data_IF_764016613488
#
_entry.id   IF_764016613488
#
_cell.length_a   1.000
_cell.length_b   1.000
_cell.length_c   1.000
_cell.angle_alpha   90.00
_cell.angle_beta   90.00
_cell.angle_gamma   90.00
#
_symmetry.space_group_name_H-M   'P 1'
#
loop_
_entity.id
_entity.type
_entity.pdbx_description
1 polymer ?
#
# COMPACT_ATOMS: atom_id res chain seq x y z
N UNK A 1 -14.44 -8.03 -22.04
CA UNK A 1 -13.29 -8.78 -22.78
C UNK A 1 -13.32 -10.59 -22.75
N UNK A 2 -12.85 -11.13 -23.19
CA UNK A 2 -13.07 -12.39 -22.96
C UNK A 2 -11.76 -12.46 -21.50
N UNK A 3 -12.03 -13.61 -20.52
CA UNK A 3 -10.73 -13.99 -19.38
C UNK A 3 -9.50 -14.11 -20.36
N UNK A 4 -9.91 -15.67 -21.55
CA UNK A 4 -9.14 -16.03 -22.00
C UNK A 4 -7.80 -15.29 -22.78
N UNK A 5 -8.77 -13.89 -23.53
CA UNK A 5 -8.12 -12.91 -24.63
C UNK A 5 -7.25 -11.97 -23.61
N UNK A 6 -7.84 -11.66 -22.31
CA UNK A 6 -7.11 -11.20 -21.57
C UNK A 6 -5.85 -11.70 -20.61
N UNK A 7 -5.69 -12.98 -20.53
CA UNK A 7 -4.27 -14.16 -20.31
C UNK A 7 -3.11 -14.38 -21.20
N UNK A 8 -3.81 -14.29 -22.79
CA UNK A 8 -3.08 -14.38 -23.73
C UNK A 8 -2.41 -13.65 -24.01
N UNK A 9 -2.69 -11.87 -23.95
CA UNK A 9 -2.27 -11.05 -24.16
C UNK A 9 -1.55 -10.36 -23.19
N UNK A 10 -1.49 -11.01 -22.15
CA UNK A 10 -0.67 -10.66 -20.88
C UNK A 10 -1.17 -9.17 -20.57
N UNK A 11 -2.94 -9.29 -19.94
CA UNK A 11 -3.53 -8.15 -19.40
C UNK A 11 -3.67 -6.89 -20.43
N UNK A 12 -3.75 -7.31 -21.93
CA UNK A 12 -4.09 -6.30 -23.03
C UNK A 12 -2.58 -5.50 -23.10
N UNK A 13 -1.39 -6.27 -23.19
CA UNK A 13 -0.29 -5.25 -23.15
C UNK A 13 -0.01 -6.04 -24.84
N UNK A 14 -0.27 -7.47 -25.22
CA UNK A 14 -0.49 -7.83 -26.61
C UNK A 14 -1.42 -6.51 -27.24
N UNK A 15 -2.12 -6.08 -27.00
CA UNK A 15 -3.06 -5.18 -27.86
C UNK A 15 -1.80 -3.25 -28.37
N UNK A 16 -0.53 -3.66 -27.82
CA UNK A 16 0.29 -2.63 -27.64
C UNK A 16 0.08 -2.16 -29.40
N UNK A 17 0.18 -0.85 -29.90
CA UNK A 17 0.03 -0.27 -31.30
C UNK A 17 1.29 -0.11 -31.81
N UNK A 18 2.34 -0.23 -31.33
CA UNK A 18 3.68 -0.33 -32.02
C UNK A 18 4.36 -1.93 -32.32
N UNK A 19 5.00 -2.31 -30.94
CA UNK A 19 5.57 -3.86 -30.28
C UNK A 19 5.33 -4.60 -29.65
N UNK A 20 4.15 -5.73 -29.90
CA UNK A 20 3.28 -6.10 -28.67
C UNK A 20 4.16 -7.31 -28.01
N UNK A 21 5.42 -8.04 -29.06
CA UNK A 21 6.55 -8.83 -28.18
C UNK A 21 7.26 -7.99 -27.39
N UNK A 22 7.51 -7.20 -27.66
CA UNK A 22 8.68 -6.43 -26.99
C UNK A 22 7.86 -6.07 -25.58
N UNK A 23 6.91 -5.59 -26.01
CA UNK A 23 5.98 -4.77 -24.17
C UNK A 23 5.61 -5.81 -24.02
N UNK A 24 5.67 -7.21 -24.48
CA UNK A 24 5.44 -8.46 -23.32
C UNK A 24 6.38 -8.65 -22.54
N UNK A 25 7.76 -9.18 -23.67
CA UNK A 25 9.17 -8.92 -22.69
C UNK A 25 9.56 -8.50 -22.05
N UNK A 26 9.13 -6.80 -21.74
CA UNK A 26 9.05 -6.32 -21.02
C UNK A 26 8.82 -6.11 -19.46
N UNK A 27 8.08 -7.00 -19.75
CA UNK A 27 6.78 -7.00 -18.33
C UNK A 27 7.31 -8.06 -17.62
N UNK A 28 8.09 -8.87 -17.63
CA UNK A 28 8.85 -9.86 -16.56
C UNK A 28 9.94 -8.88 -15.89
N UNK A 29 10.53 -8.13 -17.29
CA UNK A 29 11.79 -6.89 -16.62
C UNK A 29 11.49 -5.69 -15.48
N UNK A 30 10.43 -5.76 -15.81
CA UNK A 30 9.35 -4.35 -15.05
C UNK A 30 9.30 -4.85 -13.71
N UNK A 31 8.40 -6.31 -13.27
CA UNK A 31 8.14 -6.81 -12.43
C UNK A 31 9.49 -7.02 -11.58
N UNK A 32 10.18 -7.47 -11.95
CA UNK A 32 12.02 -7.95 -11.04
C UNK A 32 12.39 -6.71 -10.44
N UNK A 33 12.77 -5.39 -11.77
CA UNK A 33 12.95 -4.15 -10.84
C UNK A 33 12.27 -3.97 -9.98
N UNK A 34 10.53 -3.62 -10.29
CA UNK A 34 9.86 -2.88 -9.44
C UNK A 34 9.77 -4.00 -7.97
N UNK A 35 9.98 -5.77 -7.42
CA UNK A 35 10.24 -6.39 -6.77
C UNK A 35 11.24 -6.23 -6.04
N UNK A 36 12.52 -6.38 -6.66
CA UNK A 36 13.96 -5.88 -6.60
C UNK A 36 14.38 -4.81 -5.63
N UNK A 37 13.64 -3.49 -5.93
CA UNK A 37 13.80 -2.14 -5.73
C UNK A 37 12.93 -2.23 -4.55
N UNK A 38 11.57 -2.69 -4.72
CA UNK A 38 10.69 -2.48 -3.13
C UNK A 38 11.30 -3.70 -1.87
N UNK A 39 11.60 -4.85 -2.31
CA UNK A 39 12.26 -5.66 -1.18
C UNK A 39 13.53 -5.42 -0.93
N UNK A 40 14.97 -5.03 -2.19
CA UNK A 40 15.90 -5.09 -1.79
C UNK A 40 16.54 -6.34 -1.45
N UNK A 41 15.64 -7.56 -1.82
CA UNK A 41 16.02 -9.30 -2.11
C UNK A 41 15.64 -10.16 -2.99
N UNK A 42 16.93 -9.89 -3.56
CA UNK A 42 16.65 -11.10 -5.12
C UNK A 42 15.73 -12.12 -4.89
N UNK A 43 15.79 -12.75 -4.48
CA UNK A 43 14.78 -14.18 -4.12
C UNK A 43 13.51 -13.65 -4.17
N UNK A 44 13.14 -12.72 -3.56
CA UNK A 44 11.43 -12.29 -3.78
C UNK A 44 11.10 -12.08 -5.35
N UNK A 45 12.02 -11.68 -5.87
CA UNK A 45 11.86 -11.32 -7.53
C UNK A 45 12.18 -12.26 -8.34
N UNK A 46 13.16 -13.27 -7.86
CA UNK A 46 13.27 -14.63 -8.78
C UNK A 46 12.05 -15.61 -8.41
N UNK A 47 11.57 -15.20 -7.24
CA UNK A 47 9.98 -16.30 -7.25
C UNK A 47 9.20 -15.84 -8.12
N UNK A 48 8.66 -14.44 -7.99
CA UNK A 48 7.58 -13.60 -8.38
C UNK A 48 7.91 -13.97 -9.90
N UNK A 49 8.74 -13.73 -10.31
CA UNK A 49 9.03 -14.06 -12.33
C UNK A 49 9.35 -15.67 -12.36
N UNK A 50 9.65 -16.65 -11.60
CA UNK A 50 9.08 -18.15 -11.72
C UNK A 50 8.05 -18.14 -11.70
N UNK A 51 6.78 -17.69 -10.90
CA UNK A 51 5.76 -17.69 -10.55
C UNK A 51 4.72 -17.49 -11.95
N UNK A 52 5.11 -16.55 -12.50
CA UNK A 52 4.91 -15.76 -13.94
C UNK A 52 5.30 -16.64 -14.85
N UNK A 53 6.79 -17.11 -15.10
CA UNK A 53 6.93 -17.48 -16.28
C UNK A 53 6.29 -19.13 -16.28
N UNK A 54 5.81 -19.50 -15.06
CA UNK A 54 5.24 -20.99 -14.95
C UNK A 54 3.59 -20.85 -15.36
N UNK A 55 3.16 -19.72 -14.85
CA UNK A 55 1.71 -18.97 -14.91
C UNK A 55 1.65 -18.65 -16.65
N UNK A 56 2.74 -18.07 -16.96
CA UNK A 56 2.08 -17.51 -18.80
C UNK A 56 2.43 -18.92 -19.57
N UNK A 57 3.73 -19.61 -19.66
CA UNK A 57 3.81 -21.11 -20.34
C UNK A 57 2.72 -21.64 -20.01
N UNK A 58 1.64 -22.35 -18.90
CA UNK A 58 1.01 -22.56 -18.98
C UNK A 58 -0.22 -22.14 -19.76
N UNK A 59 -0.35 -20.78 -19.54
CA UNK A 59 -1.51 -20.12 -20.56
C UNK A 59 -1.08 -19.96 -21.80
N UNK A 60 0.01 -20.18 -22.46
CA UNK A 60 0.12 -20.23 -23.54
C UNK A 60 -0.39 -21.54 -24.24
N UNK A 61 0.30 -22.41 -23.78
CA UNK A 61 -0.46 -23.94 -23.92
C UNK A 61 -1.81 -24.33 -23.97
N UNK A 62 -2.35 -23.53 -22.72
CA UNK A 62 -3.70 -24.06 -22.33
C UNK A 62 -4.80 -23.41 -23.14
N UNK A 63 -4.45 -21.74 -23.63
CA UNK A 63 -5.50 -20.80 -24.65
C UNK A 63 -4.81 -20.85 -26.12
N UNK A 64 -3.53 -21.17 -26.66
CA UNK A 64 -3.66 -20.99 -27.80
C UNK A 64 -4.53 -21.41 -28.60
N UNK A 65 -4.98 -22.63 -28.78
CA UNK A 65 -6.06 -22.75 -29.84
C UNK A 65 -7.35 -21.70 -29.95
N UNK A 66 -7.78 -20.91 -28.88
CA UNK A 66 -8.41 -20.37 -28.47
C UNK A 66 -8.07 -19.03 -28.82
N UNK A 67 -6.65 -18.47 -28.76
CA UNK A 67 -6.29 -17.39 -29.18
C UNK A 67 -5.93 -17.58 -30.89
N UNK A 68 -5.73 -18.33 -31.35
CA UNK A 68 -5.86 -18.97 -32.60
C UNK A 68 -6.63 -18.41 -33.73
N UNK A 69 -7.75 -19.28 -32.73
CA UNK A 69 -8.97 -19.04 -34.04
C UNK A 69 -9.85 -17.66 -33.51
N UNK A 70 -9.28 -17.09 -32.09
CA UNK A 70 -10.11 -15.66 -31.63
C UNK A 70 -9.56 -14.37 -33.36
N UNK A 71 -7.94 -15.15 -32.83
CA UNK A 71 -7.21 -13.87 -34.11
C UNK A 71 -7.35 -13.99 -35.82
N UNK A 72 -7.99 -15.11 -36.02
CA UNK A 72 -8.19 -15.29 -37.40
C UNK A 72 -6.89 -15.94 -38.33
N UNK A 73 -5.66 -16.06 -37.08
CA UNK A 73 -4.13 -16.21 -37.97
C UNK A 73 -3.96 -17.31 -37.54
N UNK A 74 -3.06 -18.06 -37.86
CA UNK A 74 -1.80 -19.07 -37.58
C UNK A 74 -1.15 -18.38 -36.33
N UNK A 75 -0.57 -17.16 -36.56
CA UNK A 75 0.40 -16.38 -35.60
C UNK A 75 0.26 -14.93 -35.16
N UNK A 76 -0.23 -15.06 -34.23
CA UNK A 76 -1.48 -13.79 -34.02
C UNK A 76 -0.28 -12.61 -32.77
N UNK A 77 0.21 -11.69 -33.19
CA UNK A 77 1.09 -10.76 -32.63
C UNK A 77 0.52 -9.94 -31.44
N UNK A 78 -0.95 -10.14 -30.95
CA UNK A 78 -1.86 -10.30 -29.77
C UNK A 78 -1.64 -11.07 -28.39
N UNK A 79 -0.59 -12.43 -28.93
CA UNK A 79 -0.81 -13.27 -28.15
C UNK A 79 0.56 -12.99 -27.66
N UNK A 80 1.02 -12.40 -26.18
CA UNK A 80 2.68 -12.16 -25.84
C UNK A 80 2.64 -13.39 -24.87
N UNK A 81 1.83 -14.26 -24.38
CA UNK A 81 2.35 -14.76 -23.36
C UNK A 81 3.71 -16.02 -23.06
N UNK A 82 4.01 -15.94 -24.60
CA UNK A 82 5.20 -16.91 -24.68
C UNK A 82 6.45 -16.41 -24.44
N UNK A 83 6.32 -14.90 -25.18
CA UNK A 83 7.49 -13.78 -24.47
C UNK A 83 7.91 -13.40 -23.50
N UNK A 84 5.97 -13.77 -22.10
CA UNK A 84 6.48 -13.20 -20.84
C UNK A 84 7.28 -14.61 -20.33
N UNK A 85 6.80 -15.58 -21.13
CA UNK A 85 7.56 -16.82 -20.15
C UNK A 85 8.85 -16.98 -21.00
N UNK A 86 9.24 -16.79 -21.89
CA UNK A 86 10.55 -16.89 -22.37
C UNK A 86 11.87 -15.73 -21.91
N UNK A 87 11.10 -14.77 -21.56
CA UNK A 87 12.05 -13.83 -21.10
C UNK A 87 12.29 -13.80 -19.84
N UNK A 88 11.02 -14.05 -18.61
CA UNK A 88 10.90 -14.73 -17.84
C UNK A 88 11.77 -15.59 -16.86
N UNK A 89 12.61 -16.81 -18.81
CA UNK A 89 13.13 -17.72 -18.33
C UNK A 89 14.47 -17.57 -18.40
N UNK A 90 14.98 -16.30 -19.10
CA UNK A 90 16.44 -15.61 -19.63
C UNK A 90 16.46 -14.76 -18.05
N UNK A 91 15.73 -14.18 -17.21
CA UNK A 91 15.83 -13.59 -15.96
C UNK A 91 16.26 -14.24 -14.89
N UNK A 92 15.44 -15.40 -14.90
CA UNK A 92 15.79 -16.14 -13.93
C UNK A 92 17.17 -16.99 -14.14
N UNK A 93 17.71 -17.59 -15.55
CA UNK A 93 18.63 -18.06 -15.52
C UNK A 93 20.23 -16.96 -15.26
N UNK A 94 20.02 -15.61 -15.84
CA UNK A 94 21.12 -14.89 -15.42
C UNK A 94 21.09 -14.26 -13.96
N UNK A 95 19.65 -14.45 -13.26
CA UNK A 95 19.17 -13.01 -11.84
C UNK A 95 20.49 -14.60 -10.59
N UNK A 96 21.20 -15.60 -11.05
CA UNK A 96 21.74 -16.52 -10.37
C UNK A 96 23.12 -16.42 -10.81
N UNK A 97 23.75 -15.53 -11.31
CA UNK A 97 24.88 -15.24 -11.58
C UNK A 97 25.69 -13.95 -11.23
N UNK A 98 26.90 -14.17 -10.43
CA UNK A 98 27.58 -13.14 -9.88
C UNK A 98 27.56 -11.18 -10.84
N UNK A 99 27.56 -11.59 -11.57
CA UNK A 99 27.16 -10.41 -12.67
C UNK A 99 26.06 -9.48 -12.65
N UNK A 100 24.83 -10.12 -12.35
CA UNK A 100 23.82 -10.09 -11.84
C UNK A 100 23.79 -9.49 -10.83
N UNK A 101 23.63 -9.95 -9.66
CA UNK A 101 24.21 -9.40 -8.34
C UNK A 101 25.05 -7.78 -8.36
N UNK A 102 26.05 -7.81 -9.34
CA UNK A 102 26.95 -6.43 -9.12
C UNK A 102 25.97 -5.51 -10.31
N UNK A 103 25.63 -6.13 -11.24
CA UNK A 103 25.06 -5.12 -11.83
C UNK A 103 23.66 -5.47 -12.64
N UNK A 104 22.83 -4.75 -11.36
CA UNK A 104 21.28 -6.10 -12.05
C UNK A 104 20.59 -5.04 -13.39
N UNK A 105 20.67 -3.97 -13.56
CA UNK A 105 19.94 -3.18 -14.07
C UNK A 105 20.53 -3.26 -15.36
N UNK A 106 21.82 -3.46 -15.58
CA UNK A 106 22.33 -3.99 -16.86
C UNK A 106 22.13 -5.12 -17.19
N UNK A 107 22.30 -6.04 -16.35
CA UNK A 107 21.79 -7.86 -16.61
C UNK A 107 20.24 -7.77 -16.95
N UNK A 108 19.71 -7.16 -16.25
CA UNK A 108 17.97 -7.20 -17.46
C UNK A 108 17.90 -6.78 -18.44
N UNK A 109 18.62 -5.78 -18.77
CA UNK A 109 18.97 -5.16 -20.46
C UNK A 109 19.50 -5.86 -21.04
N UNK A 110 20.43 -6.41 -20.62
CA UNK A 110 21.61 -7.26 -21.60
C UNK A 110 20.89 -8.90 -21.91
N UNK A 111 20.17 -8.81 -20.79
CA UNK A 111 18.86 -10.32 -21.05
C UNK A 111 17.88 -10.28 -21.75
N UNK A 112 17.36 -8.92 -21.85
CA UNK A 112 16.12 -8.21 -22.51
C UNK A 112 16.63 -8.37 -24.34
N UNK A 113 18.28 -7.57 -24.54
CA UNK A 113 18.21 -7.58 -25.70
C UNK A 113 18.36 -8.60 -25.85
N UNK A 114 19.25 -9.61 -25.83
CA UNK A 114 19.68 -10.92 -26.01
C UNK A 114 18.48 -12.00 -26.55
N UNK A 115 17.30 -11.96 -25.21
CA UNK A 115 16.28 -12.82 -25.68
C UNK A 115 15.43 -12.11 -26.74
N UNK A 116 15.24 -10.67 -27.05
CA UNK A 116 14.65 -10.66 -28.11
C UNK A 116 15.43 -10.45 -29.86
N UNK A 117 16.43 -10.46 -29.15
CA UNK A 117 17.70 -10.92 -30.84
C UNK A 117 17.08 -12.61 -30.78
N UNK A 118 17.18 -13.37 -30.12
CA UNK A 118 17.11 -15.02 -30.34
C UNK A 118 15.80 -15.12 -30.41
N UNK A 119 14.64 -14.46 -30.31
CA UNK A 119 13.05 -14.72 -30.70
C UNK A 119 12.81 -14.13 -31.77
N UNK A 120 13.47 -13.04 -32.26
CA UNK A 120 13.72 -12.31 -33.74
C UNK A 120 14.25 -13.59 -34.86
N UNK A 121 15.28 -13.71 -34.37
CA UNK A 121 16.34 -14.75 -34.70
C UNK A 121 15.85 -15.82 -35.14
N UNK A 122 15.35 -16.23 -34.18
CA UNK A 122 14.74 -17.95 -34.60
C UNK A 122 16.10 -18.85 -34.56
N UNK A 123 17.26 -18.90 -34.02
CA UNK A 123 18.33 -19.67 -34.00
C UNK A 123 17.91 -21.23 -33.45
N UNK A 124 18.49 -22.20 -35.07
CA UNK A 124 18.26 -23.68 -34.72
C UNK A 124 19.21 -23.96 -33.35
N UNK A 125 18.40 -24.78 -32.85
CA UNK A 125 16.95 -25.92 -32.94
C UNK A 125 15.50 -24.86 -33.10
N UNK A 126 15.45 -23.54 -32.73
CA UNK A 126 13.89 -22.90 -31.66
C UNK A 126 13.42 -22.61 -33.35
N UNK A 127 13.82 -22.71 -34.31
CA UNK A 127 12.98 -22.69 -35.59
C UNK A 127 12.34 -23.96 -36.14
N UNK A 128 12.88 -25.32 -35.33
CA UNK A 128 12.21 -26.13 -35.82
C UNK A 128 11.19 -26.49 -34.92
N UNK A 129 11.30 -26.01 -33.57
CA UNK A 129 10.19 -26.35 -32.47
C UNK A 129 9.16 -25.30 -32.66
N UNK A 130 9.21 -24.72 -33.80
CA UNK A 130 7.80 -23.66 -34.00
C UNK A 130 6.96 -24.87 -35.14
N UNK A 131 7.26 -26.01 -35.25
CA UNK A 131 7.28 -27.24 -36.65
C UNK A 131 5.65 -28.10 -35.19
N UNK A 132 6.17 -27.80 -34.01
CA UNK A 132 5.12 -28.37 -32.95
C UNK A 132 3.94 -28.25 -32.82
N UNK A 133 2.77 -29.19 -33.10
CA UNK A 133 1.35 -28.87 -32.74
C UNK A 133 1.12 -27.67 -32.07
N UNK A 134 0.37 -26.96 -32.11
CA UNK A 134 -0.84 -25.97 -31.13
C UNK A 134 0.06 -24.89 -30.40
N UNK A 135 -0.40 -24.82 -29.42
CA UNK A 135 0.54 -23.81 -28.00
C UNK A 135 2.13 -24.35 -27.74
N UNK A 136 2.70 -25.76 -28.07
CA UNK A 136 3.65 -26.29 -27.69
C UNK A 136 4.89 -25.62 -28.61
N UNK A 137 4.23 -25.70 -29.67
CA UNK A 137 5.28 -24.91 -30.92
C UNK A 137 5.36 -23.55 -30.75
N UNK A 138 4.22 -22.64 -30.11
CA UNK A 138 4.59 -20.98 -29.77
C UNK A 138 5.02 -20.81 -28.35
N UNK A 139 5.31 -21.32 -27.48
CA UNK A 139 5.66 -22.01 -26.40
C UNK A 139 7.45 -21.99 -26.47
N UNK A 140 7.65 -22.99 -27.17
CA UNK A 140 9.30 -23.97 -26.76
C UNK A 140 9.77 -23.27 -27.51
N UNK A 141 9.62 -22.43 -28.48
CA UNK A 141 10.48 -21.44 -29.31
C UNK A 141 10.83 -19.98 -28.50
N UNK A 142 10.01 -19.63 -28.27
CA UNK A 142 10.39 -18.19 -26.63
C UNK A 142 11.18 -18.95 -25.44
N UNK A 143 10.52 -20.21 -25.22
CA UNK A 143 11.61 -20.76 -24.22
C UNK A 143 12.85 -21.41 -24.32
N UNK A 144 13.06 -21.76 -25.95
CA UNK A 144 14.66 -21.63 -26.36
C UNK A 144 15.81 -20.21 -26.59
N UNK A 145 14.56 -18.83 -27.00
CA UNK A 145 15.30 -18.05 -27.16
C UNK A 145 15.60 -17.63 -25.62
N UNK A 146 14.77 -18.03 -24.30
CA UNK A 146 15.41 -17.23 -23.32
C UNK A 146 16.26 -18.16 -22.61
N UNK A 147 16.61 -20.00 -22.83
CA UNK A 147 17.64 -20.53 -23.05
C UNK A 147 18.93 -20.01 -23.38
N UNK A 148 18.35 -19.19 -24.88
CA UNK A 148 20.13 -18.82 -25.66
C UNK A 148 20.15 -17.58 -24.49
N UNK A 149 19.57 -16.85 -24.62
CA UNK A 149 19.64 -15.04 -24.05
C UNK A 149 20.88 -16.00 -22.16
N UNK A 150 20.19 -16.83 -21.27
CA UNK A 150 20.31 -16.86 -20.28
C UNK A 150 21.91 -17.49 -20.55
N UNK A 151 22.23 -18.26 -21.37
CA UNK A 151 23.50 -18.93 -21.97
C UNK A 151 24.76 -18.16 -22.48
N UNK A 152 24.21 -17.37 -23.40
CA UNK A 152 25.48 -16.24 -23.42
C UNK A 152 25.40 -15.37 -22.82
N UNK A 153 24.09 -14.69 -21.69
CA UNK A 153 24.81 -14.11 -20.53
C UNK A 153 25.49 -14.28 -19.59
N UNK A 154 25.31 -16.08 -19.63
CA UNK A 154 26.16 -16.80 -18.08
C UNK A 154 28.00 -17.01 -19.20
N UNK A 155 27.78 -16.78 -20.47
CA UNK A 155 29.21 -17.10 -20.95
C UNK A 155 29.69 -15.11 -20.81
N UNK A 156 28.96 -14.18 -21.32
CA UNK A 156 29.45 -13.04 -21.24
C UNK A 156 30.35 -12.85 -19.11
N UNK A 157 29.23 -13.15 -18.70
CA UNK A 157 29.61 -12.91 -17.29
C UNK A 157 30.97 -13.70 -16.64
N UNK A 158 30.98 -14.81 -16.96
CA UNK A 158 31.96 -15.55 -16.92
C UNK A 158 33.61 -15.07 -17.24
N UNK A 159 33.70 -14.45 -18.89
CA UNK A 159 34.35 -13.98 -19.59
C UNK A 159 34.65 -12.39 -19.04
N UNK A 160 33.80 -12.02 -18.26
CA UNK A 160 34.12 -10.84 -17.58
C UNK A 160 33.57 -9.08 -18.67
N UNK A 161 32.60 -10.45 -19.78
CA UNK A 161 31.89 -8.83 -20.77
C UNK A 161 30.97 -7.85 -20.24
N UNK A 162 30.22 -8.81 -18.85
CA UNK A 162 29.46 -7.60 -18.44
C UNK A 162 30.20 -6.42 -17.64
N UNK A 163 31.21 -6.72 -16.91
CA UNK A 163 31.31 -5.80 -15.91
C UNK A 163 32.23 -4.57 -16.29
N UNK A 164 32.96 -4.23 -17.81
CA UNK A 164 32.97 -2.59 -18.41
C UNK A 164 31.60 -2.16 -18.53
N UNK A 165 30.57 -3.01 -19.00
CA UNK A 165 29.07 -2.09 -19.42
C UNK A 165 29.03 -1.93 -18.09
N UNK A 166 29.01 -2.52 -17.08
CA UNK A 166 28.05 -2.62 -15.73
C UNK A 166 28.97 -0.99 -14.93
N UNK A 167 30.29 -1.52 -15.07
CA UNK A 167 30.91 -0.06 -14.82
C UNK A 167 30.62 1.29 -15.56
N UNK A 168 30.63 1.28 -16.75
CA UNK A 168 29.60 2.65 -17.38
C UNK A 168 28.62 2.99 -17.35
N UNK A 169 27.71 1.69 -16.74
CA UNK A 169 26.53 2.31 -17.30
C UNK A 169 25.46 2.83 -15.71
N UNK A 170 26.01 1.55 -14.30
CA UNK A 170 25.36 1.75 -13.47
C UNK A 170 25.15 2.93 -12.32
N UNK A 171 26.62 4.26 -12.61
CA UNK A 171 26.46 5.22 -12.00
C UNK A 171 25.58 5.77 -12.56
N UNK A 172 24.83 5.49 -13.76
CA UNK A 172 23.34 6.93 -14.40
C UNK A 172 22.41 5.73 -14.00
N UNK A 173 21.98 4.44 -14.07
CA UNK A 173 20.94 3.71 -13.83
C UNK A 173 20.29 3.60 -12.48
N UNK A 174 21.43 3.25 -11.63
CA UNK A 174 20.94 3.38 -9.97
C UNK A 174 20.48 3.98 -9.44
N UNK A 175 20.93 5.74 -9.71
CA UNK A 175 19.99 6.60 -8.84
C UNK A 175 18.52 6.84 -9.62
N UNK A 176 18.40 6.42 -10.73
CA UNK A 176 16.96 6.05 -11.18
C UNK A 176 15.97 5.10 -10.91
N UNK A 177 16.30 3.91 -10.47
CA UNK A 177 16.11 2.55 -10.10
C UNK A 177 16.14 2.77 -8.60
N UNK A 178 17.22 3.41 -7.81
CA UNK A 178 16.63 3.81 -6.46
C UNK A 178 15.38 4.95 -5.87
N UNK A 179 15.24 6.01 -7.03
CA UNK A 179 14.30 7.35 -7.05
C UNK A 179 12.87 6.13 -7.36
N UNK A 180 13.02 5.32 -8.54
CA UNK A 180 11.91 4.56 -9.14
C UNK A 180 11.14 3.47 -7.90
N UNK A 181 12.38 2.98 -7.24
CA UNK A 181 12.29 1.96 -6.03
C UNK A 181 11.02 3.20 -4.73
N UNK A 182 12.03 4.04 -4.44
CA UNK A 182 11.58 4.85 -3.66
C UNK A 182 10.02 5.30 -3.69
N UNK A 183 9.77 5.46 -5.56
CA UNK A 183 8.18 5.83 -5.66
C UNK A 183 7.30 5.08 -5.42
N UNK A 184 7.64 3.41 -5.85
CA UNK A 184 6.83 2.23 -5.85
C UNK A 184 6.57 2.05 -3.98
N UNK A 185 7.81 2.16 -3.12
CA UNK A 185 7.74 2.14 -2.16
C UNK A 185 6.67 3.49 -1.22
N UNK A 186 6.26 4.14 -1.67
CA UNK A 186 5.83 5.21 -0.92
C UNK A 186 4.34 4.81 -1.37
N UNK A 187 4.03 4.79 -2.51
CA UNK A 187 2.72 4.45 -3.01
C UNK A 187 2.07 3.49 -2.22
N UNK A 188 3.18 2.58 -2.01
CA UNK A 188 2.39 1.33 -1.73
C UNK A 188 2.13 1.20 -0.19
N UNK A 189 2.72 1.94 0.41
CA UNK A 189 2.89 2.39 1.87
C UNK A 189 1.51 3.45 1.90
N UNK A 190 1.31 4.23 1.14
CA UNK A 190 0.38 5.17 1.35
C UNK A 190 -0.40 4.33 0.95
N UNK A 191 -0.99 3.20 0.10
CA UNK A 191 -1.96 2.80 -0.15
C UNK A 191 -2.43 1.96 1.35
N UNK A 192 -1.33 1.36 2.02
CA UNK A 192 -1.49 0.91 3.26
C UNK A 192 -2.27 2.11 4.30
N UNK A 193 -1.15 3.05 4.66
CA UNK A 193 -1.95 4.16 5.50
C UNK A 193 -3.78 4.30 4.87
N UNK A 194 -3.98 4.82 3.78
CA UNK A 194 -5.33 5.38 3.28
C UNK A 194 -6.38 4.00 3.32
N UNK A 195 -5.70 2.86 3.37
CA UNK A 195 -6.62 1.87 3.55
C UNK A 195 -6.98 1.71 5.17
N UNK A 196 -5.97 1.85 5.52
CA UNK A 196 -5.98 1.08 7.04
C UNK A 196 -6.27 2.35 8.64
N UNK A 197 -5.78 3.59 7.65
CA UNK A 197 -6.26 5.04 8.75
C UNK A 197 -7.92 4.62 9.26
N UNK A 198 -8.51 5.02 8.58
CA UNK A 198 -9.98 4.55 8.67
C UNK A 198 -10.76 3.57 9.05
N UNK A 199 -10.13 2.33 8.92
CA UNK A 199 -10.43 1.08 9.24
C UNK A 199 -10.36 0.58 10.37
N UNK A 200 -11.18 -0.05 11.23
CA UNK A 200 -10.36 -0.26 12.48
C UNK A 200 -9.70 -1.13 12.89
N UNK A 201 -8.60 -1.23 12.14
CA UNK A 201 -7.32 -2.15 12.49
C UNK A 201 -6.08 -1.58 12.44
N UNK A 202 -5.90 -0.23 12.99
CA UNK A 202 -4.71 0.42 13.14
C UNK A 202 -3.55 0.34 11.90
N UNK A 203 -3.88 2.11 11.51
CA UNK A 203 -2.58 2.40 10.09
C UNK A 203 -1.28 2.28 10.44
N UNK A 204 -1.06 2.65 11.86
CA UNK A 204 0.22 2.78 12.46
C UNK A 204 1.07 1.52 12.65
N UNK A 205 0.33 -0.08 13.21
CA UNK A 205 0.25 -0.79 13.08
C UNK A 205 0.88 -1.36 11.91
N UNK A 206 -0.10 -1.32 10.86
CA UNK A 206 0.70 -1.77 9.64
C UNK A 206 1.90 -0.79 9.08
N UNK A 207 1.47 0.11 8.97
CA UNK A 207 3.40 1.27 8.78
C UNK A 207 4.46 0.19 9.59
N UNK A 208 4.09 0.10 10.51
CA UNK A 208 5.33 -0.54 11.43
C UNK A 208 5.80 -2.06 11.17
N UNK A 209 4.18 -2.35 11.03
CA UNK A 209 4.93 -3.88 10.25
C UNK A 209 5.56 -4.22 8.81
N UNK A 210 4.75 -3.35 7.67
CA UNK A 210 5.45 -2.98 6.36
C UNK A 210 6.90 -2.65 6.47
N UNK A 211 7.28 -1.55 7.33
CA UNK A 211 8.70 -1.25 7.12
C UNK A 211 9.55 -1.80 7.81
N UNK A 212 9.18 -2.59 9.19
CA UNK A 212 10.40 -4.03 9.65
C UNK A 212 10.42 -5.08 8.53
N UNK A 213 8.81 -5.03 7.63
CA UNK A 213 9.14 -6.83 6.67
C UNK A 213 10.21 -6.17 5.28
N UNK A 214 9.98 -4.94 5.30
CA UNK A 214 11.29 -4.01 4.05
C UNK A 214 12.22 -4.37 4.90
N UNK A 215 13.61 -4.80 4.78
CA UNK A 215 15.12 -4.56 5.54
C UNK A 215 15.80 -3.25 5.04
N UNK A 216 15.22 -2.33 4.13
CA UNK A 216 15.76 -1.09 4.11
C UNK A 216 15.01 0.03 4.68
N UNK A 217 13.90 -0.30 5.43
CA UNK A 217 13.44 0.49 6.22
C UNK A 217 13.78 0.59 7.56
N UNK A 218 13.61 1.25 8.32
CA UNK A 218 13.57 1.55 9.46
C UNK A 218 12.35 2.56 10.18
N UNK A 219 11.45 1.59 10.95
CA UNK A 219 9.78 2.22 11.74
C UNK A 219 10.45 3.39 12.51
N UNK A 220 11.28 3.49 12.71
CA UNK A 220 12.26 4.11 14.33
C UNK A 220 13.05 5.63 13.03
N UNK A 221 13.53 5.08 12.04
CA UNK A 221 14.31 6.20 11.26
C UNK A 221 13.75 7.45 11.06
N UNK A 222 14.26 8.44 11.14
CA UNK A 222 13.70 9.87 10.90
C UNK A 222 12.80 10.70 9.95
N UNK A 223 13.30 9.86 8.52
CA UNK A 223 12.58 9.77 7.08
C UNK A 223 11.62 8.69 7.05
N UNK A 224 11.51 7.65 7.61
CA UNK A 224 9.93 6.79 7.73
C UNK A 224 9.17 7.84 8.85
N UNK A 225 9.18 8.50 9.82
CA UNK A 225 8.81 9.51 10.78
C UNK A 225 8.03 10.14 9.95
N UNK A 226 8.86 11.09 9.10
CA UNK A 226 8.49 12.20 8.36
C UNK A 226 7.68 11.48 6.60
N UNK A 227 7.40 10.76 6.48
CA UNK A 227 6.52 9.91 5.91
C UNK A 227 5.52 9.37 5.99
N UNK A 228 5.50 8.77 7.37
CA UNK A 228 4.09 8.67 7.99
C UNK A 228 3.65 9.62 7.91
N UNK A 229 4.14 10.74 8.57
CA UNK A 229 3.13 11.84 8.74
C UNK A 229 2.79 12.74 7.77
N UNK A 230 3.32 12.44 6.94
CA UNK A 230 2.84 13.24 5.31
C UNK A 230 1.81 12.08 4.66
N UNK A 231 1.99 11.30 4.65
CA UNK A 231 0.60 9.83 4.57
C UNK A 231 -0.74 10.14 5.30
N UNK A 232 -0.04 10.42 6.87
CA UNK A 232 -1.57 10.85 7.83
C UNK A 232 -2.38 12.09 7.31
N UNK A 233 -1.61 12.96 6.60
CA UNK A 233 -1.82 14.33 6.19
C UNK A 233 -2.97 14.10 4.88
N UNK A 234 -2.35 13.12 4.01
CA UNK A 234 -3.03 12.65 2.88
C UNK A 234 -4.56 12.29 3.19
N UNK A 235 -4.36 10.84 4.04
CA UNK A 235 -5.85 11.08 4.95
C UNK A 235 -6.89 12.09 5.67
N UNK A 236 -6.40 13.08 5.94
CA UNK A 236 -7.10 14.13 6.36
C UNK A 236 -7.79 14.99 4.99
N UNK A 237 -7.69 14.81 4.26
CA UNK A 237 -7.58 15.12 2.81
C UNK A 237 -9.16 14.08 2.27
N UNK A 238 -8.85 12.76 2.56
CA UNK A 238 -10.03 12.17 2.35
C UNK A 238 -11.04 12.43 3.34
N UNK A 239 -11.27 12.91 4.49
CA UNK A 239 -11.91 12.94 5.14
C UNK A 239 -12.79 14.55 4.88
N UNK A 240 -12.26 15.27 4.34
CA UNK A 240 -12.40 16.67 3.96
C UNK A 240 -13.59 16.63 2.46
N UNK A 241 -12.85 15.64 1.75
CA UNK A 241 -13.75 15.33 0.35
C UNK A 241 -15.31 14.30 0.83
N UNK A 242 -15.01 13.37 1.92
CA UNK A 242 -16.17 12.39 1.96
C UNK A 242 -17.33 12.97 2.65
N UNK A 243 -16.97 13.89 4.15
CA UNK A 243 -17.47 14.49 5.10
C UNK A 243 -17.71 16.16 4.32
N UNK A 244 -17.34 16.64 3.50
CA UNK A 244 -17.69 17.86 2.68
C UNK A 244 -18.71 18.42 3.09
N UNK A 245 -19.77 17.96 2.85
CA UNK A 245 -20.98 18.40 3.09
C UNK A 245 -21.79 18.48 4.36
N UNK A 246 -21.29 17.42 5.68
CA UNK A 246 -21.25 17.70 6.73
C UNK A 246 -20.54 18.99 7.25
N UNK A 247 -19.15 19.09 6.95
CA UNK A 247 -18.54 20.30 7.20
C UNK A 247 -18.92 21.35 6.86
N UNK A 248 -20.02 21.63 5.48
CA UNK A 248 -20.09 23.48 5.43
C UNK A 248 -21.09 23.56 5.97
N UNK A 249 -21.92 22.32 6.09
CA UNK A 249 -23.38 22.22 7.00
C UNK A 249 -23.07 22.89 8.52
N UNK A 250 -22.11 22.17 8.74
CA UNK A 250 -21.35 22.58 10.02
C UNK A 250 -20.41 24.31 10.07
N UNK A 251 -20.41 24.66 9.41
CA UNK A 251 -19.08 26.07 9.27
C UNK A 251 -20.64 26.62 9.32
N UNK A 252 -21.38 26.53 8.47
CA UNK A 252 -23.01 27.79 8.11
C UNK A 252 -23.68 27.66 9.32
N UNK A 253 -23.36 26.40 10.30
CA UNK A 253 -24.05 26.67 11.51
C UNK A 253 -23.02 27.53 12.91
N UNK A 254 -22.14 27.13 12.47
CA UNK A 254 -21.12 27.67 13.88
C UNK A 254 -20.69 29.08 13.51
N UNK A 255 -21.02 29.54 12.04
CA UNK A 255 -20.88 30.88 11.80
C UNK A 255 -22.13 31.79 11.65
N UNK A 256 -23.40 30.79 11.58
CA UNK A 256 -24.49 31.87 11.87
C UNK A 256 -24.42 33.06 12.99
N UNK A 257 -24.38 34.04 13.26
CA UNK A 257 -24.25 34.72 13.94
C UNK A 257 -25.86 35.19 14.59
N UNK A 258 -25.77 34.51 15.56
CA UNK A 258 -27.31 34.79 16.25
C UNK A 258 -27.51 35.87 16.75
N UNK A 259 -27.74 37.15 16.45
CA UNK A 259 -27.89 38.30 16.93
C UNK A 259 -28.75 38.83 18.17
N UNK A 260 -29.49 37.55 18.81
CA UNK A 260 -30.12 37.26 19.87
C UNK A 260 -29.67 36.98 21.56
N UNK A 261 -28.24 37.60 21.66
CA UNK A 261 -27.41 37.78 22.98
C UNK A 261 -27.26 36.73 23.79
N UNK A 262 -27.33 35.47 23.07
CA UNK A 262 -27.17 34.34 23.72
C UNK A 262 -25.92 34.41 24.58
N UNK A 263 -25.74 33.93 25.92
CA UNK A 263 -24.79 33.53 26.45
C UNK A 263 -24.10 32.52 25.93
N UNK A 264 -22.67 31.99 26.61
CA UNK A 264 -21.76 30.97 26.57
C UNK A 264 -22.54 29.67 26.16
N UNK A 265 -23.27 29.49 27.56
CA UNK A 265 -23.93 27.72 27.90
C UNK A 265 -25.27 27.55 27.11
N UNK A 266 -26.31 28.88 26.57
CA UNK A 266 -27.21 28.81 25.75
C UNK A 266 -26.84 28.60 24.64
N UNK A 267 -25.39 29.29 23.59
CA UNK A 267 -25.02 28.87 22.52
C UNK A 267 -24.52 27.31 22.57
N UNK A 268 -24.20 26.74 23.82
CA UNK A 268 -23.79 24.97 23.77
C UNK A 268 -24.87 23.95 23.86
N UNK A 269 -25.96 24.80 24.96
CA UNK A 269 -27.28 24.00 24.47
C UNK A 269 -28.18 23.97 23.31
N UNK A 270 -28.52 24.95 22.83
CA UNK A 270 -29.12 25.45 21.54
C UNK A 270 -28.27 24.91 20.12
N UNK A 271 -27.55 25.09 19.73
CA UNK A 271 -26.55 25.13 18.52
C UNK A 271 -25.71 23.81 18.54
N UNK A 272 -26.14 22.94 17.90
CA UNK A 272 -25.15 21.44 17.31
C UNK A 272 -24.33 21.91 17.20
N UNK A 273 -23.43 23.04 16.63
CA UNK A 273 -22.00 23.01 16.07
C UNK A 273 -21.48 23.82 16.82
N UNK A 274 -21.99 24.34 18.30
CA UNK A 274 -21.02 24.74 19.27
C UNK A 274 -20.87 23.67 20.09
N UNK A 275 -22.03 22.88 20.15
CA UNK A 275 -22.25 21.95 21.02
C UNK A 275 -20.80 20.94 20.95
N UNK A 276 -20.92 20.44 19.54
CA UNK A 276 -19.99 19.38 19.25
C UNK A 276 -18.65 20.37 19.00
N UNK A 277 -18.27 21.23 18.62
CA UNK A 277 -16.88 21.92 18.73
C UNK A 277 -16.68 22.17 19.97
N UNK A 278 -17.69 22.63 21.19
CA UNK A 278 -17.06 22.22 22.47
C UNK A 278 -16.60 21.26 22.81
N UNK A 279 -17.17 19.73 22.46
CA UNK A 279 -17.07 18.71 22.30
C UNK A 279 -15.91 18.04 22.23
N UNK A 280 -15.45 18.21 20.73
CA UNK A 280 -14.24 17.90 20.19
C UNK A 280 -12.97 18.38 20.76
N UNK A 281 -13.17 19.97 20.89
CA UNK A 281 -11.98 20.82 21.89
C UNK A 281 -11.29 19.99 22.86
N UNK A 282 -12.62 19.45 23.85
CA UNK A 282 -12.40 18.72 25.21
C UNK A 282 -11.80 17.44 24.98
N UNK A 283 -12.34 16.90 23.48
CA UNK A 283 -11.65 15.23 23.28
C UNK A 283 -10.01 15.46 22.72
N UNK A 284 -9.97 16.33 21.95
CA UNK A 284 -8.84 16.62 21.46
C UNK A 284 -7.67 17.47 22.83
N UNK A 285 -7.91 18.00 23.69
CA UNK A 285 -7.34 18.15 24.49
C UNK A 285 -7.39 17.60 25.86
N UNK A 286 -7.87 16.42 25.59
CA UNK A 286 -7.85 15.32 26.59
C UNK A 286 -6.52 14.53 25.93
N UNK A 287 -6.65 14.47 24.88
CA UNK A 287 -5.30 13.72 23.58
C UNK A 287 -4.02 14.27 24.18
N UNK A 288 -3.91 15.26 24.01
CA UNK A 288 -3.04 16.27 24.16
C UNK A 288 -2.37 16.15 25.17
N UNK A 289 -3.36 16.32 26.37
CA UNK A 289 -3.19 16.03 27.93
C UNK A 289 -2.09 15.15 28.23
N UNK A 290 -3.15 13.66 27.76
CA UNK A 290 -2.29 12.80 27.90
C UNK A 290 -1.21 12.46 27.56
N UNK A 291 -0.92 12.63 26.06
CA UNK A 291 0.44 12.42 25.45
C UNK A 291 1.71 13.20 25.82
N UNK A 292 1.09 14.59 26.54
CA UNK A 292 2.02 15.34 27.06
C UNK A 292 2.84 14.26 28.45
N UNK A 293 1.63 13.93 29.41
CA UNK A 293 2.24 13.31 30.45
C UNK A 293 2.81 11.88 30.20
N UNK A 294 2.83 10.90 29.15
CA UNK A 294 3.44 9.93 28.94
C UNK A 294 3.78 9.81 27.60
N UNK A 295 4.63 10.76 27.29
CA UNK A 295 4.92 11.42 25.67
C UNK A 295 6.18 9.79 26.05
N UNK A 296 7.02 9.94 26.68
CA UNK A 296 8.17 8.72 26.72
C UNK A 296 7.82 7.05 26.64
N UNK A 297 6.95 6.90 27.14
CA UNK A 297 6.21 5.05 27.36
C UNK A 297 5.50 5.28 25.75
N UNK A 298 5.07 6.39 25.02
CA UNK A 298 4.23 6.36 23.87
C UNK A 298 5.89 6.22 22.38
N UNK A 299 6.72 6.80 22.39
CA UNK A 299 7.74 6.81 21.83
C UNK A 299 8.38 5.02 21.83
N UNK A 300 8.31 4.83 22.87
CA UNK A 300 9.02 3.74 23.43
C UNK A 300 8.21 2.58 22.38
N UNK A 301 6.78 2.82 22.28
CA UNK A 301 5.97 1.89 21.74
C UNK A 301 5.83 1.09 20.19
N UNK A 302 6.76 1.66 19.23
CA UNK A 302 7.23 1.64 18.10
C UNK A 302 7.96 0.29 17.86
N UNK A 303 7.58 -0.77 18.72
CA UNK A 303 8.07 -2.04 18.28
C UNK A 303 6.87 -2.93 18.27
N UNK A 304 7.35 -3.82 16.84
CA UNK A 304 6.45 -4.82 16.43
C UNK A 304 5.47 -5.90 17.36
N UNK A 305 6.32 -6.21 18.40
CA UNK A 305 5.59 -7.21 19.02
C UNK A 305 4.59 -6.38 20.06
N UNK A 306 4.67 -5.36 20.70
CA UNK A 306 3.75 -4.08 21.01
C UNK A 306 2.83 -4.08 20.23
N UNK A 307 2.81 -3.50 18.85
CA UNK A 307 1.77 -3.61 17.69
C UNK A 307 1.01 -4.70 17.62
N UNK A 308 1.55 -6.21 17.99
CA UNK A 308 0.63 -7.21 17.64
C UNK A 308 -0.06 -7.46 18.91
N UNK A 309 0.30 -7.21 20.29
CA UNK A 309 -0.26 -7.17 21.38
C UNK A 309 -1.72 -5.77 21.35
N UNK A 310 -1.77 -5.01 20.57
CA UNK A 310 -2.54 -3.59 21.04
C UNK A 310 -3.13 -4.13 19.83
N UNK A 311 -3.02 -4.65 18.45
CA UNK A 311 -3.95 -5.66 17.80
C UNK A 311 -5.11 -6.61 18.47
N UNK A 312 -4.52 -7.58 19.50
CA UNK A 312 -5.13 -7.82 19.88
C UNK A 312 -6.61 -7.46 20.77
N UNK A 313 -5.88 -6.73 21.44
CA UNK A 313 -6.67 -5.45 22.60
C UNK A 313 -7.89 -4.91 21.02
N UNK A 314 -7.42 -3.87 20.64
CA UNK A 314 -8.50 -3.62 19.51
C UNK A 314 -9.39 -4.72 19.18
N UNK A 315 -9.16 -5.39 18.66
CA UNK A 315 -9.98 -7.06 18.24
C UNK A 315 -10.79 -7.37 19.15
N UNK A 316 -10.29 -7.29 20.69
CA UNK A 316 -11.39 -7.46 21.81
C UNK A 316 -12.44 -6.12 21.97
N UNK A 317 -12.53 -5.03 21.87
CA UNK A 317 -12.65 -3.92 21.61
C UNK A 317 -13.85 -3.41 20.51
N UNK A 318 -13.57 -4.08 19.52
CA UNK A 318 -14.76 -4.19 18.51
C UNK A 318 -15.51 -5.25 18.33
N UNK A 319 -15.36 -6.75 18.80
CA UNK A 319 -16.20 -7.34 19.12
C UNK A 319 -17.46 -7.36 20.23
N UNK A 320 -16.55 -6.42 21.40
CA UNK A 320 -17.11 -6.27 22.42
C UNK A 320 -17.89 -4.99 21.97
N UNK A 321 -18.01 -4.10 21.30
CA UNK A 321 -19.16 -2.77 20.70
C UNK A 321 -20.18 -3.71 19.78
N UNK A 322 -19.79 -4.91 18.99
CA UNK A 322 -20.34 -5.13 18.08
C UNK A 322 -21.48 -6.11 18.59
N UNK A 323 -21.31 -6.38 19.70
CA UNK A 323 -22.55 -7.19 20.06
C UNK A 323 -23.23 -6.20 21.17
N UNK A 324 -22.93 -4.53 21.28
CA UNK A 324 -24.26 -4.09 21.61
C UNK A 324 -24.62 -3.37 20.56
N UNK A 325 -26.08 -3.69 21.09
CA UNK A 325 -26.97 -3.54 20.54
C UNK A 325 -28.06 -2.62 20.18
N UNK A 326 -28.02 -1.80 21.46
CA UNK A 326 -28.67 -0.50 22.01
C UNK A 326 -27.88 0.59 22.29
N UNK A 327 -27.62 1.72 20.93
CA UNK A 327 -27.43 2.57 21.19
C UNK A 327 -27.95 4.18 20.84
N UNK A 328 -29.05 4.62 21.43
CA UNK A 328 -29.53 5.54 21.07
C UNK A 328 -29.82 7.04 20.99
N UNK A 329 -28.21 7.59 22.13
CA UNK A 329 -28.55 9.02 22.48
C UNK A 329 -27.77 9.81 21.27
N UNK A 330 -28.75 10.53 21.05
CA UNK A 330 -28.58 11.80 19.64
C UNK A 330 -26.86 12.25 20.33
N UNK A 331 -26.33 12.93 19.12
CA UNK A 331 -24.80 13.74 20.00
C UNK A 331 -25.35 15.08 20.22
N UNK A 332 -26.71 15.55 20.44
CA UNK A 332 -26.99 17.20 21.52
C UNK A 332 -26.83 16.48 22.82
N UNK A 333 -27.15 15.08 23.52
CA UNK A 333 -27.22 14.89 24.71
C UNK A 333 -26.00 14.21 25.04
N UNK A 334 -24.99 13.93 24.11
CA UNK A 334 -23.69 14.01 24.27
C UNK A 334 -22.76 14.62 25.21
N UNK A 335 -22.73 14.41 26.80
CA UNK A 335 -21.80 15.36 27.09
C UNK A 335 -20.60 15.56 27.37
N UNK A 336 -19.73 16.37 28.09
CA UNK A 336 -18.38 16.71 28.63
C UNK A 336 -17.54 15.52 28.46
N UNK A 337 -18.59 14.89 29.74
CA UNK A 337 -17.61 13.28 29.83
C UNK A 337 -17.75 12.13 29.03
N UNK A 338 -18.72 12.04 28.19
CA UNK A 338 -18.81 11.35 26.94
C UNK A 338 -17.64 12.12 25.82
N UNK A 339 -17.41 13.29 25.66
CA UNK A 339 -16.28 13.76 25.18
C UNK A 339 -14.43 12.93 25.76
N UNK A 340 -14.40 13.34 26.75
CA UNK A 340 -13.50 13.07 27.97
C UNK A 340 -12.92 11.36 27.61
N UNK A 341 -14.40 10.65 27.60
CA UNK A 341 -14.28 9.17 27.75
C UNK A 341 -13.67 8.83 26.46
N UNK A 342 -13.84 9.62 25.04
CA UNK A 342 -13.52 9.52 23.88
C UNK A 342 -12.24 9.64 23.58
N UNK A 343 -11.39 10.98 24.03
CA UNK A 343 -10.39 11.62 23.93
C UNK A 343 -9.38 10.64 25.11
N UNK A 344 -9.50 9.93 25.91
CA UNK A 344 -8.94 9.19 26.67
C UNK A 344 -8.75 7.51 25.66
N UNK A 345 -9.70 7.14 24.89
CA UNK A 345 -9.75 6.16 23.80
C UNK A 345 -8.99 6.10 22.87
N UNK A 346 -9.06 7.73 22.42
CA UNK A 346 -8.41 8.61 21.20
C UNK A 346 -6.65 8.65 21.86
N UNK A 347 -6.68 8.69 23.13
CA UNK A 347 -5.07 8.99 23.58
C UNK A 347 -4.08 7.86 23.71
N UNK A 348 -5.13 6.70 23.43
CA UNK A 348 -4.43 5.06 24.01
C UNK A 348 -4.20 5.15 22.83
N UNK A 349 -4.94 5.24 21.92
CA UNK A 349 -4.67 5.39 20.05
C UNK A 349 -3.55 5.77 19.68
N UNK A 350 -2.77 6.42 20.48
CA UNK A 350 -1.00 6.94 20.02
C UNK A 350 -0.46 5.52 20.09
N UNK A 351 -0.78 4.95 20.91
CA UNK A 351 0.06 3.03 20.16
C UNK A 351 -0.17 3.05 19.31
N UNK A 352 1.25 2.00 18.89
CA UNK A 352 0.86 1.54 17.24
C UNK A 352 0.43 0.40 17.97
N UNK A 353 -1.16 -0.36 16.73
CA UNK A 353 -1.77 -1.40 16.83
C UNK A 353 -3.24 -1.01 17.32
N UNK A 354 -3.41 0.02 18.23
CA UNK A 354 -4.50 0.31 18.43
C UNK A 354 -5.07 1.21 17.44
N UNK A 355 -6.21 0.83 17.20
CA UNK A 355 -6.85 1.45 15.79
C UNK A 355 -7.65 3.14 16.66
N UNK A 356 -7.06 3.86 16.18
CA UNK A 356 -7.64 5.54 16.78
C UNK A 356 -8.86 5.73 16.21
N UNK A 357 -9.74 5.21 14.85
CA UNK A 357 -11.27 5.02 14.23
C UNK A 357 -11.84 3.78 15.33
N UNK A 358 -11.05 3.22 15.11
CA UNK A 358 -12.04 1.73 16.15
C UNK A 358 -11.57 2.06 17.83
N UNK A 359 -10.33 3.21 18.09
CA UNK A 359 -11.00 3.23 20.09
C UNK A 359 -12.10 4.53 19.76
N UNK A 360 -12.31 5.39 19.14
CA UNK A 360 -13.09 6.69 19.19
C UNK A 360 -14.29 6.35 19.04
N UNK A 361 -14.33 5.57 18.06
CA UNK A 361 -15.69 4.80 17.63
C UNK A 361 -16.59 3.87 18.66
N UNK A 362 -15.44 3.11 18.84
CA UNK A 362 -16.14 2.21 19.87
C UNK A 362 -16.26 2.72 21.34
N UNK A 363 -15.75 3.41 21.93
CA UNK A 363 -15.92 4.06 23.35
C UNK A 363 -17.03 5.25 23.15
N UNK A 364 -17.55 6.10 21.72
CA UNK A 364 -18.75 6.72 21.38
C UNK A 364 -19.76 5.69 21.58
N UNK A 365 -19.76 4.51 21.18
CA UNK A 365 -20.97 3.63 21.10
C UNK A 365 -20.81 2.69 22.40
N UNK A 366 -20.19 2.36 23.17
CA UNK A 366 -19.93 2.06 24.26
C UNK A 366 -20.67 2.71 25.46
N UNK A 367 -20.39 4.17 25.37
CA UNK A 367 -20.82 5.54 25.67
C UNK A 367 -22.50 5.42 25.49
N UNK A 368 -23.12 4.90 24.69
CA UNK A 368 -24.08 5.31 23.89
C UNK A 368 -24.72 5.71 23.03
N UNK A 369 -23.70 6.85 21.93
CA UNK A 369 -24.16 7.37 21.31
C UNK A 369 -24.32 6.02 20.44
N UNK A 370 -25.28 6.87 19.19
CA UNK A 370 -25.99 6.21 18.25
C UNK A 370 -24.58 6.01 16.97
N UNK A 371 -25.02 4.90 16.28
CA UNK A 371 -23.57 4.11 15.44
C UNK A 371 -23.59 5.12 14.56
N UNK A 372 -24.09 6.38 13.84
CA UNK A 372 -23.54 6.72 12.59
C UNK A 372 -23.61 8.38 13.53
N UNK A 373 -23.71 8.44 14.74
CA UNK A 373 -23.22 9.86 15.32
C UNK A 373 -22.00 9.34 15.96
N UNK A 374 -21.94 8.31 16.20
CA UNK A 374 -20.39 7.87 16.66
C UNK A 374 -18.99 7.94 15.27
N UNK A 375 -19.42 7.27 14.52
CA UNK A 375 -18.91 7.25 13.15
C UNK A 375 -18.15 8.96 12.97
N UNK A 376 -19.33 9.83 12.67
CA UNK A 376 -19.12 11.09 12.41
C UNK A 376 -18.57 12.10 13.48
N UNK A 377 -18.83 11.99 14.61
CA UNK A 377 -17.83 12.29 15.74
C UNK A 377 -16.24 12.00 15.29
N UNK A 378 -15.94 10.73 15.48
CA UNK A 378 -14.68 10.26 15.43
C UNK A 378 -13.78 10.68 14.49
N UNK A 379 -14.66 10.68 13.55
CA UNK A 379 -13.66 10.97 11.96
C UNK A 379 -13.56 12.53 12.20
N UNK A 380 -14.79 13.30 12.61
CA UNK A 380 -14.35 15.19 12.36
C UNK A 380 -13.15 15.24 13.41
N UNK A 381 -13.73 14.53 14.60
CA UNK A 381 -12.17 14.71 15.77
C UNK A 381 -10.93 14.47 15.40
N UNK A 382 -10.57 13.54 13.96
CA UNK A 382 -9.45 13.02 13.70
C UNK A 382 -9.02 14.08 13.52
N UNK A 383 -9.25 14.86 12.39
CA UNK A 383 -8.82 16.11 11.76
C UNK A 383 -8.13 16.89 12.27
N UNK A 384 -8.29 17.69 13.70
CA UNK A 384 -7.22 18.06 14.75
C UNK A 384 -6.18 17.47 15.49
N UNK A 385 -6.89 16.46 15.86
CA UNK A 385 -5.64 15.58 16.22
C UNK A 385 -4.37 15.23 15.24
N UNK A 386 -4.43 14.39 14.29
CA UNK A 386 -4.19 14.54 12.98
C UNK A 386 -3.03 15.48 12.74
N UNK A 387 -3.64 16.55 12.53
CA UNK A 387 -3.19 17.81 11.87
C UNK A 387 -2.19 18.54 13.19
N UNK A 388 -2.54 17.94 14.47
CA UNK A 388 -1.64 18.51 16.03
C UNK A 388 -0.98 17.58 15.92
N UNK A 389 -1.07 16.36 16.15
CA UNK A 389 0.14 15.73 16.04
C UNK A 389 1.09 15.75 15.28
N UNK A 390 0.48 16.00 13.87
CA UNK A 390 2.04 16.09 12.35
C UNK A 390 2.53 17.51 13.10
N UNK A 391 1.62 18.66 13.36
CA UNK A 391 2.65 19.23 13.48
C UNK A 391 3.72 19.36 14.58
N UNK A 392 3.11 18.88 16.07
CA UNK A 392 3.81 18.56 16.89
C UNK A 392 5.76 18.26 16.73
N UNK A 393 5.18 16.74 15.79
CA UNK A 393 6.48 16.11 15.17
C UNK A 393 7.17 16.75 14.45
N UNK A 394 6.77 17.20 13.33
CA UNK A 394 7.23 18.56 12.11
C UNK A 394 8.08 19.50 13.14
N UNK A 395 7.51 20.04 14.45
CA UNK A 395 8.38 21.32 15.01
C UNK A 395 9.38 20.80 15.90
N UNK A 396 9.36 19.43 16.73
CA UNK A 396 10.39 18.33 16.75
C UNK A 396 11.67 18.19 16.23
N UNK A 397 11.34 18.22 15.12
CA UNK A 397 12.37 17.87 13.76
C UNK A 397 12.21 18.31 12.54
N UNK A 398 12.13 19.77 12.77
CA UNK A 398 12.69 20.82 11.97
C UNK A 398 13.94 20.47 11.02
N UNK A 399 14.81 20.32 11.95
CA UNK A 399 16.18 19.79 11.61
C UNK A 399 16.26 18.94 9.83
N UNK A 400 15.16 18.13 10.29
CA UNK A 400 14.75 17.32 9.14
C UNK A 400 14.07 17.71 7.78
N UNK A 401 13.57 18.43 7.53
CA UNK A 401 13.10 19.61 7.08
C UNK A 401 14.39 20.20 5.46
N UNK A 402 14.57 19.10 4.34
CA UNK A 402 15.94 19.41 4.11
C UNK A 402 17.26 18.93 3.73
N UNK A 403 16.83 17.64 4.88
CA UNK A 403 17.87 17.13 4.65
C UNK A 403 17.91 15.42 4.64
N UNK A 404 16.71 15.00 4.29
CA UNK A 404 16.42 13.68 4.53
C UNK A 404 17.00 13.08 2.90
N UNK A 405 16.86 11.66 2.80
CA UNK A 405 16.56 11.15 1.85
C UNK A 405 15.41 11.06 0.97
N UNK A 406 14.60 11.12 1.45
CA UNK A 406 13.26 10.79 0.48
C UNK A 406 13.39 12.30 0.07
N UNK A 407 13.11 12.55 -1.35
CA UNK A 407 12.74 13.66 -2.82
C UNK A 407 11.45 13.88 -2.39
N UNK A 408 10.54 15.14 -2.28
CA UNK A 408 9.56 15.22 -2.14
C UNK A 408 8.45 15.05 -2.93
N UNK A 409 8.78 14.27 -4.78
CA UNK A 409 8.37 13.42 -5.40
C UNK A 409 7.46 12.03 -4.76
N UNK A 410 8.52 11.67 -3.80
CA UNK A 410 8.46 10.31 -3.16
C UNK A 410 7.61 10.54 -2.46
N UNK A 411 7.18 11.54 -1.54
CA UNK A 411 6.61 11.71 0.11
C UNK A 411 5.20 12.39 -0.87
N UNK A 412 4.99 13.11 -1.71
CA UNK A 412 4.24 13.33 -2.27
C UNK A 412 3.11 12.02 -2.63
N UNK A 413 3.89 11.22 -3.53
CA UNK A 413 3.31 10.51 -4.09
C UNK A 413 2.76 9.42 -3.05
N UNK A 414 3.30 9.08 -2.38
CA UNK A 414 2.39 8.70 -0.96
C UNK A 414 1.66 8.96 -0.29
N UNK A 415 1.69 10.43 -0.10
CA UNK A 415 0.27 11.12 0.31
C UNK A 415 -0.85 11.32 -0.50
N UNK A 416 -0.89 11.56 -1.54
CA UNK A 416 -1.64 11.01 -2.90
C UNK A 416 -2.60 9.95 -2.59
N UNK A 417 -1.43 8.74 -2.60
CA UNK A 417 -1.93 7.11 -2.44
C UNK A 417 -2.58 7.06 -1.45
N UNK A 418 -2.46 7.27 0.33
CA UNK A 418 -2.85 7.57 1.22
C UNK A 418 -4.24 8.32 0.91
N UNK A 419 -4.48 9.28 0.02
CA UNK A 419 -5.51 10.85 0.01
C UNK A 419 -6.54 9.51 -1.04
N UNK A 420 -6.00 9.02 -2.07
CA UNK A 420 -7.10 8.15 -3.27
C UNK A 420 -7.63 7.01 -2.47
N UNK A 421 -6.98 6.25 -1.73
CA UNK A 421 -7.34 4.80 -0.94
C UNK A 421 -8.23 5.33 0.77
N UNK A 422 -8.04 6.42 1.25
CA UNK A 422 -8.75 6.76 2.06
C UNK A 422 -10.20 7.26 2.06
N UNK A 423 -10.58 7.51 0.71
CA UNK A 423 -11.81 7.93 0.25
C UNK A 423 -12.50 6.56 -0.23
N UNK A 424 -11.62 5.74 -0.41
CA UNK A 424 -12.62 4.27 -0.27
C UNK A 424 -12.58 3.13 0.43
N UNK A 425 -11.71 3.44 1.84
CA UNK A 425 -11.76 2.69 2.69
C UNK A 425 -12.56 3.28 4.15
N UNK A 426 -12.67 5.27 3.82
CA UNK A 426 -13.96 5.97 4.28
C UNK A 426 -15.00 5.68 4.76
N UNK A 427 -15.47 5.02 2.81
CA UNK A 427 -16.77 4.92 2.49
C UNK A 427 -16.93 3.60 3.02
N UNK A 428 -16.68 2.40 2.98
CA UNK A 428 -16.85 1.17 3.55
C UNK A 428 -16.53 1.08 4.48
N UNK A 429 -16.01 2.25 5.69
CA UNK A 429 -16.17 1.91 7.08
C UNK A 429 -17.30 2.14 7.40
N UNK A 430 -17.73 3.86 6.98
CA UNK A 430 -19.33 3.92 7.11
C UNK A 430 -20.35 2.77 6.41
N UNK A 431 -20.53 2.31 5.59
CA UNK A 431 -20.97 1.38 5.15
C UNK A 431 -20.89 0.14 6.28
N UNK A 432 -19.91 -0.26 6.67
CA UNK A 432 -19.80 -1.78 7.25
C UNK A 432 -20.05 -1.28 8.83
N UNK A 433 -19.45 -0.37 9.29
CA UNK A 433 -20.34 0.48 10.86
C UNK A 433 -22.01 0.35 11.09
N UNK A 434 -22.48 0.96 10.01
CA UNK A 434 -24.00 1.21 10.07
C UNK A 434 -24.79 0.15 9.73
N UNK A 435 -24.27 -0.96 9.28
CA UNK A 435 -24.67 -2.65 8.85
C UNK A 435 -24.09 -3.18 10.41
N UNK A 436 -23.44 -2.88 11.88
CA UNK A 436 -23.16 -3.72 12.18
C UNK A 436 -22.01 -5.65 12.84
N UNK A 437 -21.28 -4.64 11.60
CA UNK A 437 -19.74 -5.90 10.59
C UNK A 437 -18.72 -5.34 11.34
N UNK A 438 -18.62 -5.03 12.26
CA UNK A 438 -17.08 -4.42 13.18
C UNK A 438 -16.43 -5.84 13.28
N UNK A 439 -16.96 -6.89 14.17
CA UNK A 439 -16.34 -8.22 14.17
C UNK A 439 -15.92 -8.81 13.22
N UNK A 440 -15.95 -8.52 11.40
CA UNK A 440 -14.62 -8.86 10.53
C UNK A 440 -13.43 -7.87 10.82
N UNK A 441 -13.29 -7.06 11.17
CA UNK A 441 -12.26 -6.34 11.57
C UNK A 441 -11.50 -6.77 12.77
N UNK A 442 -12.21 -7.56 13.94
CA UNK A 442 -11.37 -7.73 14.90
C UNK A 442 -11.10 -9.11 14.12
N UNK A 443 -11.59 -10.14 13.83
CA UNK A 443 -11.26 -11.28 13.08
C UNK A 443 -9.85 -10.86 12.46
N UNK A 444 -9.61 -9.71 11.25
CA UNK A 444 -8.47 -9.44 10.91
C UNK A 444 -7.33 -8.72 11.79
N UNK A 445 -7.80 -8.26 12.75
CA UNK A 445 -7.06 -8.21 13.85
C UNK A 445 -6.12 -8.77 14.61
N UNK A 446 -6.80 -10.18 14.91
CA UNK A 446 -6.65 -11.02 15.28
C UNK A 446 -5.58 -11.66 14.27
N UNK A 447 -5.96 -12.28 13.40
CA UNK A 447 -4.84 -12.49 12.06
C UNK A 447 -3.89 -12.40 12.11
N UNK A 448 -3.49 -10.80 11.18
CA UNK A 448 -2.65 -10.02 11.14
C UNK A 448 -1.36 -10.09 12.61
N UNK A 449 -2.12 -9.95 13.44
CA UNK A 449 -1.47 -10.43 14.96
C UNK A 449 -0.53 -11.53 14.94
N UNK A 450 -1.08 -12.34 14.35
CA UNK A 450 -0.53 -14.00 14.41
C UNK A 450 0.03 -14.20 13.81
N UNK A 451 0.07 -13.37 12.23
CA UNK A 451 1.05 -13.50 11.34
C UNK A 451 3.01 -12.74 11.54
N UNK A 452 1.93 -11.75 12.13
CA UNK A 452 3.66 -10.58 12.27
C UNK A 452 4.21 -11.39 13.97
N UNK A 453 3.46 -12.08 14.58
CA UNK A 453 3.76 -12.84 15.94
C UNK A 453 4.91 -13.75 14.97
N UNK A 454 4.26 -14.98 14.24
CA UNK A 454 5.24 -15.72 13.44
C UNK A 454 6.44 -15.30 12.99
N UNK A 455 6.39 -13.91 12.18
CA UNK A 455 7.20 -13.35 11.84
C UNK A 455 8.71 -13.12 12.68
N UNK A 456 8.31 -12.23 13.85
CA UNK A 456 8.86 -12.09 15.16
C UNK A 456 9.47 -13.78 15.73
N UNK A 457 8.86 -14.49 15.57
CA UNK A 457 9.34 -15.93 15.83
C UNK A 457 10.43 -16.62 14.88
N UNK A 458 10.36 -16.29 13.56
CA UNK A 458 11.60 -17.01 12.95
C UNK A 458 12.67 -16.38 12.44
N UNK A 459 12.88 -14.96 13.16
CA UNK A 459 13.62 -14.23 12.79
C UNK A 459 14.12 -13.50 14.29
#
# INVERSE_FOLDING_TARGET
>A
MNTKRLLTSCFGLGFSPFVPGTVGSLFPCALFIIIAAFTRQLWQSQLAVAGLTVFFAWGTIAFSKYAIEFAGREDPSEVVSDEVAGQGLALLIGSFLPAFSAYPLVSIGILFVLFRFFDITKISPANRLERLPGGQGILLDDIMAGLYAGIVFAAASLFGWVQPVGELLNPYLLPICSYLSGLCGSIGLGVVQGLTEFLPVSSSGHLVMFETFIPSLDPESKDMLLFDLAVHVGTVFSILVVFRKQIVLFARHFFKFDHSGHNPIQLYKKNFAWHFAFCAIITTATTMLIYKLFEEPFEASRKLWVVCVMWLITAALLYITDKKTRSSLKLREFGIIGAVVIGLAQSGAIIPGISRSGATICAAILYGLHRKWAVEYSFLIAMPAILGGALLTALKHKELFGAGILTPGVIISGMLASFLTGIIALRLLIKASRNRQLKYFSIYCIFISAVSFIYILLN
#
